data_IF_505784360814
#
_entry.id   IF_505784360814
#
_cell.length_a   1.000
_cell.length_b   1.000
_cell.length_c   1.000
_cell.angle_alpha   90.00
_cell.angle_beta   90.00
_cell.angle_gamma   90.00
#
_symmetry.space_group_name_H-M   'P 1'
#
loop_
_entity.id
_entity.type
_entity.pdbx_description
1 polymer ?
#
# COMPACT_ATOMS: atom_id res chain seq x y z
N UNK A 1 23.21 -12.70 15.82
CA UNK A 1 22.95 -11.21 16.23
C UNK A 1 21.26 -11.71 16.21
N UNK A 2 20.47 -11.05 16.88
CA UNK A 2 18.90 -11.15 16.86
C UNK A 2 18.65 -10.23 15.56
N UNK A 3 19.23 -9.64 14.77
CA UNK A 3 18.76 -9.35 13.74
C UNK A 3 17.69 -9.62 12.73
N UNK A 4 16.71 -9.10 11.95
CA UNK A 4 16.18 -9.90 11.04
C UNK A 4 15.69 -8.87 9.73
N UNK A 5 15.29 -9.37 8.63
CA UNK A 5 14.73 -9.03 7.27
C UNK A 5 13.53 -9.07 7.46
N UNK A 6 12.81 -8.32 6.71
CA UNK A 6 11.31 -8.18 6.18
C UNK A 6 11.35 -7.76 4.62
N UNK A 7 10.87 -8.54 3.88
CA UNK A 7 10.44 -8.22 2.33
C UNK A 7 8.90 -8.12 2.26
N UNK A 8 8.64 -7.29 1.12
CA UNK A 8 7.57 -7.33 0.60
C UNK A 8 7.59 -6.70 -0.78
N UNK A 9 6.33 -6.46 -1.70
CA UNK A 9 6.46 -6.30 -3.23
C UNK A 9 4.85 -5.88 -3.39
N UNK A 10 5.38 -4.93 -3.81
CA UNK A 10 4.03 -3.73 -4.29
C UNK A 10 3.66 -3.52 -5.99
N UNK A 11 2.88 -3.25 -6.32
CA UNK A 11 2.58 -2.56 -7.64
C UNK A 11 1.42 -2.63 -8.10
N UNK A 12 0.32 -1.64 -7.75
CA UNK A 12 -0.87 -1.64 -8.52
C UNK A 12 -1.05 -1.06 -10.01
N UNK A 13 -0.88 -1.70 -10.99
CA UNK A 13 -0.96 -1.19 -12.02
C UNK A 13 -2.14 -0.32 -12.49
N UNK A 14 -3.52 -0.07 -11.62
CA UNK A 14 -4.81 0.76 -11.65
C UNK A 14 -4.90 1.76 -11.62
N UNK A 15 -3.68 2.05 -10.76
CA UNK A 15 -3.39 3.47 -9.60
C UNK A 15 -2.60 4.06 -10.65
N UNK A 16 -1.39 3.44 -11.02
CA UNK A 16 -0.57 4.01 -11.99
C UNK A 16 -0.98 3.98 -13.67
N UNK A 17 -2.25 3.38 -13.82
CA UNK A 17 -2.94 3.91 -15.10
C UNK A 17 -3.57 5.08 -15.07
N UNK A 18 -4.26 5.55 -13.86
CA UNK A 18 -5.49 6.47 -13.79
C UNK A 18 -4.24 8.00 -13.63
N UNK A 19 -3.50 7.40 -12.66
CA UNK A 19 -2.30 8.96 -12.47
C UNK A 19 -0.48 7.97 -12.52
N UNK A 20 -0.06 8.20 -13.49
CA UNK A 20 1.54 7.13 -13.58
C UNK A 20 2.07 7.79 -12.30
N UNK A 21 2.19 9.68 -12.56
CA UNK A 21 3.49 10.30 -11.16
C UNK A 21 2.43 9.73 -9.74
N UNK A 22 1.31 9.52 -9.28
CA UNK A 22 0.77 8.85 -8.00
C UNK A 22 0.68 7.27 -7.61
N UNK A 23 0.62 6.95 -8.82
CA UNK A 23 0.70 5.52 -9.00
C UNK A 23 2.46 4.72 -9.02
N UNK A 24 3.04 5.88 -8.95
CA UNK A 24 4.76 5.37 -8.84
C UNK A 24 4.96 5.62 -7.36
N UNK A 25 4.34 7.31 -6.90
CA UNK A 25 4.58 7.14 -5.53
C UNK A 25 4.10 5.96 -4.21
N UNK A 26 2.86 5.12 -4.60
CA UNK A 26 2.11 4.33 -3.86
C UNK A 26 2.62 3.20 -4.11
N UNK A 27 2.81 2.71 -5.41
CA UNK A 27 4.07 1.68 -5.13
C UNK A 27 4.97 1.81 -4.23
N UNK A 28 5.67 2.70 -4.19
CA UNK A 28 6.83 2.69 -3.34
C UNK A 28 6.42 2.67 -2.04
N UNK A 29 5.58 3.68 -1.73
CA UNK A 29 4.45 3.98 -0.66
C UNK A 29 4.04 2.47 0.33
N UNK A 30 3.25 1.49 -0.25
CA UNK A 30 2.53 0.60 0.15
C UNK A 30 4.10 -0.79 0.21
N UNK A 31 5.01 -0.94 -0.35
CA UNK A 31 5.94 -1.62 0.06
C UNK A 31 6.46 -1.15 1.22
N UNK A 32 7.11 -0.41 1.20
CA UNK A 32 7.56 0.39 2.58
C UNK A 32 6.59 0.02 3.71
N UNK A 33 5.30 0.70 3.70
CA UNK A 33 4.23 0.06 4.76
C UNK A 33 4.08 -1.06 5.20
N UNK A 34 3.75 -2.35 4.42
CA UNK A 34 4.22 -3.22 4.56
C UNK A 34 5.38 -3.82 5.14
N UNK A 35 6.55 -3.28 4.89
CA UNK A 35 7.23 -3.82 6.12
C UNK A 35 7.48 -2.90 7.17
N UNK A 36 7.11 -1.72 7.55
CA UNK A 36 6.26 -0.64 8.73
C UNK A 36 5.76 -2.00 9.44
N UNK A 37 4.69 -2.34 8.78
CA UNK A 37 3.55 -3.32 9.58
C UNK A 37 4.39 -4.39 10.44
N UNK A 38 5.58 -4.88 10.02
CA UNK A 38 6.28 -5.83 10.98
C UNK A 38 7.60 -5.78 11.83
N UNK A 39 7.64 -4.01 12.28
CA UNK A 39 8.39 -3.24 12.91
C UNK A 39 9.64 -2.75 12.19
N UNK A 40 9.72 -3.58 10.79
CA UNK A 40 11.03 -3.39 10.25
C UNK A 40 11.13 -1.95 9.83
N UNK A 41 12.48 -1.04 9.57
CA UNK A 41 12.90 0.09 9.33
C UNK A 41 12.69 -0.65 7.45
N UNK A 42 12.32 -0.04 6.48
CA UNK A 42 12.67 0.02 5.08
C UNK A 42 14.03 0.73 5.01
N UNK A 43 15.24 0.22 3.84
CA UNK A 43 16.46 0.47 3.89
C UNK A 43 16.58 0.30 2.88
N UNK A 44 16.15 -0.19 1.88
CA UNK A 44 16.45 -0.14 -0.01
C UNK A 44 15.31 -1.26 -0.45
N UNK A 45 15.29 -0.44 -1.95
CA UNK A 45 14.25 -1.02 -2.98
C UNK A 45 14.90 -1.77 -4.03
N UNK A 46 14.51 -2.43 -4.60
CA UNK A 46 14.20 -2.72 -6.03
C UNK A 46 13.07 -2.70 -6.98
N UNK A 47 13.40 -2.19 -8.05
CA UNK A 47 12.29 -2.27 -8.40
C UNK A 47 11.76 -3.26 -10.15
N UNK A 48 10.71 -3.84 -10.63
CA UNK A 48 10.59 -4.21 -11.42
C UNK A 48 9.33 -3.88 -12.85
N UNK A 49 9.76 -2.51 -13.51
CA UNK A 49 8.99 -1.97 -14.68
C UNK A 49 8.50 -2.44 -15.76
N UNK A 50 7.46 -2.82 -15.73
CA UNK A 50 6.33 -3.15 -16.71
C UNK A 50 5.71 -2.05 -17.59
N UNK A 51 5.85 -1.96 -18.97
CA UNK A 51 5.23 -0.95 -19.64
C UNK A 51 5.40 -1.59 -21.45
N UNK A 52 4.25 -1.36 -21.80
CA UNK A 52 4.06 -1.17 -23.23
C UNK A 52 5.11 -0.56 -24.29
N UNK A 53 4.45 -0.22 -25.26
CA UNK A 53 5.94 0.45 -25.99
C UNK A 53 5.93 1.70 -26.03
N UNK A 54 7.34 2.31 -25.58
CA UNK A 54 7.91 3.36 -24.91
C UNK A 54 8.30 3.97 -26.31
N UNK A 55 7.89 3.77 -27.30
CA UNK A 55 7.59 4.84 -28.64
C UNK A 55 6.50 5.70 -28.59
N UNK A 56 5.55 5.11 -28.50
CA UNK A 56 4.20 5.98 -28.38
C UNK A 56 4.16 6.40 -27.20
N UNK A 57 3.63 7.82 -27.81
CA UNK A 57 4.10 8.91 -26.62
C UNK A 57 3.25 9.32 -25.06
N UNK A 58 1.97 8.51 -25.05
CA UNK A 58 1.11 8.26 -23.86
C UNK A 58 2.43 7.12 -23.16
N UNK A 59 2.42 6.02 -23.81
CA UNK A 59 2.99 5.17 -22.92
C UNK A 59 4.64 5.58 -22.21
N UNK A 60 5.37 6.22 -23.16
CA UNK A 60 6.49 7.24 -22.54
C UNK A 60 6.12 7.63 -21.37
N UNK A 61 5.28 8.66 -21.68
CA UNK A 61 4.60 9.41 -20.13
C UNK A 61 4.26 8.63 -19.42
N UNK A 62 3.71 7.21 -19.40
CA UNK A 62 3.34 6.61 -18.16
C UNK A 62 4.68 6.25 -17.01
N UNK A 63 5.84 5.76 -18.03
CA UNK A 63 7.00 5.58 -17.65
C UNK A 63 7.44 6.43 -16.96
N UNK A 64 7.66 7.52 -17.74
CA UNK A 64 8.49 8.93 -17.26
C UNK A 64 7.97 9.50 -15.38
N UNK A 65 6.66 9.95 -15.88
CA UNK A 65 5.71 9.96 -14.52
C UNK A 65 5.71 8.87 -13.55
N UNK A 66 6.04 8.00 -14.11
CA UNK A 66 5.82 6.91 -12.80
C UNK A 66 7.76 6.65 -12.38
N UNK A 67 8.31 6.97 -13.32
CA UNK A 67 9.72 6.75 -12.46
C UNK A 67 9.95 8.09 -11.55
N UNK A 68 9.75 9.52 -11.88
CA UNK A 68 9.40 10.45 -11.06
C UNK A 68 8.71 10.12 -9.77
N UNK A 69 7.60 10.12 -10.01
CA UNK A 69 6.87 9.91 -8.64
C UNK A 69 7.49 8.48 -7.55
N UNK A 70 7.66 7.50 -8.03
CA UNK A 70 8.81 7.14 -7.42
C UNK A 70 9.88 7.43 -6.62
N UNK A 71 10.58 7.88 -7.64
CA UNK A 71 11.92 8.80 -6.92
C UNK A 71 11.86 9.74 -5.62
N UNK A 72 10.88 10.61 -6.23
CA UNK A 72 10.26 11.32 -5.09
C UNK A 72 9.72 10.57 -4.01
N UNK A 73 8.61 9.65 -3.72
CA UNK A 73 8.66 8.66 -2.87
C UNK A 73 10.33 8.20 -1.89
N UNK A 74 10.86 7.23 -2.98
CA UNK A 74 11.81 7.01 -2.45
C UNK A 74 12.98 8.03 -1.30
N UNK A 75 12.82 9.09 -2.10
CA UNK A 75 13.77 10.08 -1.17
C UNK A 75 12.88 10.60 0.40
N UNK A 76 11.39 10.55 -0.07
CA UNK A 76 10.68 10.44 1.38
C UNK A 76 10.91 9.93 2.52
N UNK A 77 11.06 8.40 1.83
CA UNK A 77 11.34 7.03 2.83
C UNK A 77 12.45 7.13 3.15
N UNK A 78 13.61 7.83 2.69
CA UNK A 78 14.89 7.69 2.56
C UNK A 78 15.08 6.28 2.44
N UNK A 79 15.03 5.73 1.22
CA UNK A 79 14.90 3.99 1.24
C UNK A 79 15.64 4.52 -0.20
N UNK A 80 16.84 4.17 -1.13
CA UNK A 80 17.21 4.18 -2.34
C UNK A 80 17.13 2.76 -2.43
N UNK A 81 16.78 2.95 -4.31
CA UNK A 81 16.60 2.09 -4.94
C UNK A 81 17.90 1.25 -5.27
N UNK A 82 18.01 0.05 -5.56
CA UNK A 82 19.37 -0.57 -4.92
C UNK A 82 19.70 -2.04 -6.11
N UNK A 83 18.49 -2.03 -7.01
CA UNK A 83 18.60 -2.48 -8.03
C UNK A 83 17.21 -2.40 -8.54
N UNK A 84 17.50 -2.89 -9.89
CA UNK A 84 15.76 -3.20 -10.93
C UNK A 84 15.76 -3.77 -12.33
N UNK A 85 14.89 -3.73 -12.87
CA UNK A 85 14.58 -4.80 -13.84
C UNK A 85 13.53 -3.43 -14.84
N UNK A 86 13.57 -3.42 -16.08
CA UNK A 86 12.87 -2.73 -16.97
C UNK A 86 12.66 -3.45 -18.38
N UNK A 87 10.99 -3.71 -18.46
CA UNK A 87 10.70 -4.42 -19.42
C UNK A 87 9.89 -3.77 -20.23
N UNK A 88 9.64 -3.47 -21.00
CA UNK A 88 9.05 -2.67 -22.59
C UNK A 88 8.43 -3.62 -23.38
N UNK A 89 7.31 -3.36 -24.20
CA UNK A 89 7.25 -3.53 -25.15
C UNK A 89 6.16 -4.56 -24.66
N UNK A 90 5.67 -4.32 -23.41
CA UNK A 90 4.41 -5.61 -23.16
C UNK A 90 2.70 -5.06 -23.61
N UNK A 91 2.97 -5.31 -24.93
CA UNK A 91 1.74 -5.12 -25.67
C UNK A 91 1.02 -6.46 -26.05
N UNK A 92 -0.17 -6.53 -26.05
CA UNK A 92 -0.72 -7.79 -27.31
C UNK A 92 -1.72 -7.02 -28.10
N UNK A 93 -1.32 -6.45 -29.93
CA UNK A 93 -1.90 -6.59 -30.92
C UNK A 93 -2.53 -4.97 -30.73
N UNK A 94 -1.45 -4.38 -30.01
CA UNK A 94 -0.97 -2.94 -29.79
C UNK A 94 -1.52 -2.22 -28.86
N UNK A 95 -2.21 -3.21 -28.03
CA UNK A 95 -3.18 -2.60 -27.23
C UNK A 95 -1.86 -2.96 -25.39
N UNK A 96 -1.66 -1.77 -24.71
CA UNK A 96 -0.38 -1.81 -24.00
C UNK A 96 -1.11 -2.79 -22.27
N UNK A 97 -0.74 -3.33 -21.55
CA UNK A 97 -0.70 -3.40 -20.38
C UNK A 97 -1.16 -2.38 -19.06
N UNK A 98 -1.42 -2.35 -18.41
CA UNK A 98 -1.56 -1.37 -17.47
C UNK A 98 0.04 -0.92 -17.21
N UNK A 99 0.55 0.75 -16.65
CA UNK A 99 1.72 0.50 -16.36
C UNK A 99 1.74 -0.05 -15.47
N UNK A 100 3.30 -1.13 -15.05
CA UNK A 100 2.79 -1.92 -13.47
C UNK A 100 4.44 -1.74 -13.29
N UNK A 101 4.71 -1.01 -12.42
CA UNK A 101 5.94 -0.14 -11.50
C UNK A 101 5.91 -1.39 -10.02
N UNK A 102 6.36 -2.75 -10.28
CA UNK A 102 6.33 -3.58 -9.00
C UNK A 102 7.63 -3.07 -8.28
N UNK A 103 7.30 -2.71 -7.27
CA UNK A 103 8.39 -2.66 -6.01
C UNK A 103 8.46 -3.11 -5.00
N UNK A 104 9.55 -3.92 -5.06
CA UNK A 104 10.08 -4.46 -3.82
C UNK A 104 11.11 -3.56 -2.59
N UNK A 105 10.53 -4.03 -1.84
CA UNK A 105 11.59 -2.86 -0.30
C UNK A 105 11.55 -4.29 0.83
N UNK A 106 12.95 -4.18 1.11
CA UNK A 106 13.83 -4.53 2.68
C UNK A 106 13.64 -4.30 3.61
N UNK A 107 13.49 -4.56 4.17
CA UNK A 107 13.12 -3.99 6.03
C UNK A 107 14.31 -4.87 7.03
N UNK A 108 14.77 -3.61 7.66
CA UNK A 108 15.77 -4.33 8.68
C UNK A 108 15.19 -4.00 9.91
N UNK A 109 15.46 -5.49 11.14
CA UNK A 109 14.84 -4.86 12.51
C UNK A 109 16.26 -5.46 13.43
N UNK A 110 16.31 -4.68 14.32
CA UNK A 110 17.68 -5.05 15.01
C UNK A 110 16.79 -6.14 16.00
N UNK A 111 16.17 -6.55 16.21
CA UNK A 111 15.38 -7.37 17.46
C UNK A 111 14.31 -8.32 16.78
N UNK A 112 14.48 -9.14 15.97
CA UNK A 112 13.34 -10.12 15.59
C UNK A 112 12.29 -10.53 16.57
N UNK A 113 12.66 -10.42 17.78
CA UNK A 113 11.21 -11.09 18.80
C UNK A 113 10.51 -10.08 19.03
N UNK A 114 10.87 -8.63 18.10
CA UNK A 114 9.64 -7.76 18.39
C UNK A 114 8.58 -7.22 17.41
N UNK A 115 8.81 -8.57 16.00
CA UNK A 115 8.17 -8.15 15.22
C UNK A 115 6.96 -8.93 15.23
N UNK A 116 5.89 -8.40 14.42
CA UNK A 116 4.48 -8.79 14.99
C UNK A 116 3.67 -9.27 13.58
N UNK A 117 2.44 -10.03 13.09
CA UNK A 117 2.07 -10.26 12.37
C UNK A 117 0.29 -9.32 12.40
N UNK A 118 -0.29 -9.62 11.14
CA UNK A 118 -1.35 -9.36 10.89
C UNK A 118 -2.74 -9.93 11.88
N UNK A 119 -2.46 -10.87 12.35
CA UNK A 119 -3.21 -11.54 13.32
C UNK A 119 -3.36 -11.00 14.65
N UNK A 120 -5.03 -10.79 14.94
CA UNK A 120 -5.47 -10.85 15.62
C UNK A 120 -5.02 -11.61 17.40
N UNK A 121 -4.76 -11.21 17.98
CA UNK A 121 -4.14 -12.24 19.26
C UNK A 121 -5.12 -12.16 20.34
N UNK A 122 -6.13 -11.95 20.67
CA UNK A 122 -6.88 -11.92 21.67
C UNK A 122 -8.37 -11.60 21.64
N UNK A 123 -9.24 -11.98 22.60
CA UNK A 123 -10.39 -11.07 22.84
C UNK A 123 -10.02 -9.83 23.64
N UNK A 124 -11.12 -9.30 23.63
CA UNK A 124 -10.66 -7.52 24.63
C UNK A 124 -9.93 -6.94 24.08
N UNK A 125 -8.91 -7.10 22.92
CA UNK A 125 -7.97 -5.88 22.61
C UNK A 125 -8.70 -5.51 21.65
N UNK A 126 -8.18 -3.83 22.12
CA UNK A 126 -8.48 -2.75 21.20
C UNK A 126 -8.14 -2.94 19.56
N UNK A 127 -8.39 -2.65 18.96
CA UNK A 127 -8.15 -2.28 17.22
C UNK A 127 -8.32 -1.01 16.95
N UNK A 128 -7.32 -0.43 16.10
CA UNK A 128 -7.38 1.09 16.23
C UNK A 128 -6.96 1.40 14.80
N UNK A 129 -7.37 1.92 13.84
CA UNK A 129 -7.14 2.55 12.53
C UNK A 129 -6.50 4.07 12.81
N UNK A 130 -5.09 3.30 11.88
CA UNK A 130 -3.76 4.54 12.62
C UNK A 130 -4.10 5.52 10.79
N UNK A 131 -3.57 6.60 10.68
CA UNK A 131 -3.70 7.82 9.89
C UNK A 131 -5.32 8.08 9.38
N UNK A 132 -6.03 7.71 9.87
CA UNK A 132 -7.03 8.64 9.76
C UNK A 132 -7.69 8.46 11.27
N UNK A 133 -8.94 9.50 11.38
CA UNK A 133 -9.58 10.11 12.38
C UNK A 133 -11.33 8.99 12.59
N UNK A 134 -11.31 9.28 10.93
CA UNK A 134 -12.44 8.05 11.31
C UNK A 134 -12.72 7.78 10.04
N UNK A 135 -13.51 6.79 9.77
CA UNK A 135 -13.97 6.21 8.36
C UNK A 135 -14.98 6.81 7.60
N UNK A 136 -14.30 7.39 6.62
CA UNK A 136 -15.18 8.59 6.13
C UNK A 136 -15.46 7.74 5.07
N UNK A 137 -16.62 8.08 4.56
CA UNK A 137 -17.59 7.84 3.21
C UNK A 137 -17.53 8.72 2.06
N UNK A 138 -15.92 9.24 1.86
CA UNK A 138 -15.60 9.71 0.98
C UNK A 138 -15.67 8.89 -0.42
N UNK A 139 -16.28 9.04 -1.46
CA UNK A 139 -16.52 8.02 -2.88
C UNK A 139 -15.02 8.38 -3.45
N UNK A 140 -14.22 9.54 -3.45
CA UNK A 140 -13.05 9.98 -3.99
C UNK A 140 -11.93 8.54 -3.83
N UNK A 141 -12.10 7.72 -2.88
CA UNK A 141 -11.46 6.70 -1.95
C UNK A 141 -11.45 5.56 -3.24
N UNK A 142 -12.43 5.33 -3.96
CA UNK A 142 -12.71 4.15 -4.70
C UNK A 142 -12.02 4.38 -6.31
N UNK A 143 -11.10 5.32 -6.46
CA UNK A 143 -10.28 5.58 -7.42
C UNK A 143 -9.23 4.61 -7.45
N UNK A 144 -9.66 3.47 -8.25
CA UNK A 144 -8.93 2.51 -8.85
C UNK A 144 -8.85 1.55 -8.16
N UNK A 145 -9.89 1.69 -7.34
CA UNK A 145 -10.08 0.22 -6.32
C UNK A 145 -10.76 -1.09 -7.06
N UNK A 146 -10.50 -1.87 -6.47
CA UNK A 146 -11.27 -3.32 -6.46
C UNK A 146 -12.35 -3.25 -6.19
N UNK A 147 -13.34 -2.82 -5.56
CA UNK A 147 -14.83 -2.37 -5.72
C UNK A 147 -15.48 -1.99 -6.76
N UNK A 148 -14.41 -0.80 -7.36
CA UNK A 148 -15.31 -0.53 -8.56
C UNK A 148 -15.22 -1.63 -9.74
N UNK A 149 -13.63 -2.10 -9.95
CA UNK A 149 -13.43 -2.97 -10.85
C UNK A 149 -14.35 -4.20 -10.82
N UNK A 150 -14.26 -4.81 -9.70
CA UNK A 150 -15.30 -6.24 -9.73
C UNK A 150 -16.29 -6.09 -9.64
N UNK A 151 -17.32 -5.03 -8.79
CA UNK A 151 -18.93 -4.96 -9.16
C UNK A 151 -19.54 -4.19 -9.68
N UNK A 152 -18.08 -3.09 -10.87
CA UNK A 152 -18.68 -2.23 -11.78
C UNK A 152 -18.15 -2.15 -13.22
N UNK A 153 -17.12 -2.90 -12.92
CA UNK A 153 -16.05 -3.05 -14.20
C UNK A 153 -15.57 -2.14 -14.44
N UNK A 154 -14.88 -1.01 -13.41
CA UNK A 154 -14.73 0.27 -14.07
C UNK A 154 -13.39 0.79 -13.22
N UNK A 155 -12.65 1.26 -13.99
CA UNK A 155 -11.21 2.07 -13.84
C UNK A 155 -11.23 3.31 -13.70
N UNK A 156 -11.59 3.94 -13.07
CA UNK A 156 -11.56 5.38 -12.93
C UNK A 156 -11.63 6.23 -11.31
N UNK A 157 -11.55 7.33 -11.75
CA UNK A 157 -10.92 8.19 -10.64
C UNK A 157 -9.82 8.84 -10.30
N UNK A 158 -9.16 9.83 -9.95
CA UNK A 158 -7.91 10.38 -9.70
C UNK A 158 -7.44 10.05 -8.02
N UNK A 159 -6.54 9.24 -7.96
CA UNK A 159 -5.91 8.51 -6.67
C UNK A 159 -4.86 9.43 -5.85
N UNK A 160 -4.71 9.25 -5.08
CA UNK A 160 -3.98 10.66 -4.32
C UNK A 160 -3.30 10.27 -3.10
N UNK A 161 -1.57 10.64 -2.80
CA UNK A 161 -1.42 10.68 -1.35
C UNK A 161 -0.83 11.50 -0.91
N UNK A 162 -0.49 11.40 0.01
CA UNK A 162 0.04 12.26 1.01
C UNK A 162 1.41 12.07 1.84
N UNK A 163 2.73 12.16 0.75
CA UNK A 163 3.92 11.85 1.18
C UNK A 163 4.19 11.86 3.00
N UNK A 164 3.94 12.89 3.36
CA UNK A 164 4.31 13.53 4.63
C UNK A 164 3.65 12.09 5.29
N UNK A 165 2.65 12.40 5.37
CA UNK A 165 1.36 11.62 6.59
C UNK A 165 1.81 10.34 6.14
N UNK A 166 2.49 9.78 5.08
CA UNK A 166 2.36 8.60 5.09
C UNK A 166 4.10 8.25 5.65
N UNK A 167 4.68 8.60 5.42
CA UNK A 167 6.17 8.68 5.90
C UNK A 167 5.45 8.47 7.95
N UNK A 168 4.88 9.26 8.13
CA UNK A 168 4.57 9.75 10.02
C UNK A 168 3.83 8.71 10.22
N UNK A 169 2.61 8.03 9.62
CA UNK A 169 2.22 7.36 9.94
C UNK A 169 2.70 5.21 9.94
N UNK A 170 3.35 5.13 8.93
CA UNK A 170 4.59 4.02 8.89
C UNK A 170 5.89 4.60 10.11
N UNK A 171 6.11 5.61 10.43
CA UNK A 171 6.90 5.76 11.70
C UNK A 171 6.74 5.48 12.37
N UNK A 172 5.29 6.04 12.94
CA UNK A 172 4.54 5.63 13.66
C UNK A 172 3.92 4.42 14.52
N UNK A 173 3.78 3.56 13.14
CA UNK A 173 3.61 1.95 13.17
C UNK A 173 4.96 1.58 14.26
N UNK A 174 6.04 1.31 13.43
CA UNK A 174 7.07 0.89 13.60
C UNK A 174 7.47 1.33 15.21
N UNK A 175 7.27 2.60 15.48
CA UNK A 175 7.26 2.85 16.97
C UNK A 175 6.93 2.34 18.03
N UNK A 176 5.06 1.99 17.68
CA UNK A 176 4.53 0.80 18.52
C UNK A 176 4.99 -0.63 18.30
N UNK A 177 5.34 -0.92 17.60
CA UNK A 177 6.01 -2.12 17.68
C UNK A 177 6.98 -2.05 18.31
N UNK A 178 7.83 -1.27 18.33
CA UNK A 178 9.66 -1.22 18.89
C UNK A 178 9.41 -1.09 20.39
N UNK A 179 8.23 -0.63 20.66
CA UNK A 179 8.13 -0.45 22.07
C UNK A 179 7.02 -1.27 22.74
N UNK A 180 6.72 -2.47 21.94
CA UNK A 180 5.83 -3.35 22.17
C UNK A 180 3.96 -2.64 22.79
N UNK A 181 3.99 -2.31 21.91
CA UNK A 181 2.57 -1.31 22.20
C UNK A 181 1.59 -1.76 21.45
N UNK A 182 1.77 -2.07 20.51
CA UNK A 182 0.65 -3.24 19.60
C UNK A 182 1.27 -4.74 19.72
N UNK A 183 0.21 -5.21 19.70
CA UNK A 183 0.44 -6.98 19.19
C UNK A 183 0.37 -7.35 18.19
N UNK A 184 -0.29 -6.49 17.00
CA UNK A 184 -0.53 -7.20 15.74
C UNK A 184 -0.50 -5.69 14.72
N UNK A 185 -0.30 -5.60 13.50
CA UNK A 185 -0.34 -4.61 12.48
C UNK A 185 -0.53 -5.41 10.70
N UNK A 186 -1.62 -4.07 10.44
CA UNK A 186 -2.21 -4.98 9.07
C UNK A 186 -2.32 -3.45 8.25
N UNK A 187 -1.91 -3.42 7.19
CA UNK A 187 -1.90 -2.17 6.28
C UNK A 187 -3.53 -2.66 5.81
N UNK A 188 -3.91 -1.37 5.48
CA UNK A 188 -5.22 -0.71 4.94
C UNK A 188 -5.37 -0.84 3.32
N UNK A 189 -5.31 -1.55 2.20
CA UNK A 189 -5.18 -0.78 0.94
C UNK A 189 -6.24 -1.55 0.30
N UNK A 190 -5.99 -2.39 -0.63
CA UNK A 190 -6.45 -3.65 -1.77
C UNK A 190 -8.15 -3.81 -0.76
N UNK A 191 -9.33 -3.12 -1.02
CA UNK A 191 -10.68 -3.91 -1.37
C UNK A 191 -10.11 -2.97 0.45
N UNK A 192 -10.16 -2.03 0.95
CA UNK A 192 -10.21 -0.95 2.58
C UNK A 192 -10.42 -2.17 3.49
N UNK A 193 -11.05 -1.62 4.29
CA UNK A 193 -10.97 -1.22 5.58
C UNK A 193 -11.81 -3.08 5.95
N UNK A 194 -12.78 -3.26 5.39
CA UNK A 194 -13.44 -4.27 5.31
C UNK A 194 -12.83 -5.70 5.27
N UNK A 195 -11.69 -5.70 4.06
CA UNK A 195 -10.89 -6.94 3.76
C UNK A 195 -9.69 -6.35 4.94
N UNK A 196 -8.95 -5.57 5.23
CA UNK A 196 -7.70 -5.52 6.62
C UNK A 196 -8.73 -6.06 7.53
N UNK A 197 -9.91 -5.82 8.31
CA UNK A 197 -10.55 -6.57 9.38
C UNK A 197 -10.79 -8.04 8.71
N UNK A 198 -11.26 -8.16 7.95
CA UNK A 198 -11.35 -10.00 7.47
C UNK A 198 -10.33 -10.50 7.58
N UNK A 199 -8.97 -10.34 6.77
CA UNK A 199 -7.80 -10.64 6.70
C UNK A 199 -7.19 -11.14 8.16
N UNK A 200 -7.18 -9.50 8.96
CA UNK A 200 -6.68 -10.22 10.29
C UNK A 200 -7.65 -11.24 11.16
N UNK A 201 -8.90 -11.01 10.91
CA UNK A 201 -9.48 -11.55 11.52
C UNK A 201 -9.03 -13.61 11.14
N UNK A 202 -9.12 -13.57 9.33
CA UNK A 202 -9.29 -14.96 9.37
C UNK A 202 -7.81 -15.64 9.50
N UNK A 203 -6.56 -14.54 10.07
CA UNK A 203 -5.51 -15.47 10.22
C UNK A 203 -5.06 -15.38 11.72
N UNK A 204 -6.03 -14.45 12.03
CA UNK A 204 -6.00 -15.04 13.93
C UNK A 204 -7.17 -16.51 14.34
N UNK A 205 -7.76 -16.57 13.30
CA UNK A 205 -8.86 -17.32 13.85
C UNK A 205 -10.26 -16.74 14.93
N UNK A 206 -9.62 -15.44 14.95
CA UNK A 206 -10.74 -14.38 16.28
C UNK A 206 -11.39 -13.47 15.30
N UNK A 207 -12.61 -13.12 15.69
CA UNK A 207 -14.01 -12.44 14.98
C UNK A 207 -13.52 -11.07 15.26
N UNK A 208 -13.84 -10.37 14.65
CA UNK A 208 -14.02 -8.93 15.16
C UNK A 208 -14.97 -7.72 14.99
N UNK A 209 -15.49 -7.13 16.28
CA UNK A 209 -16.64 -6.76 17.18
C UNK A 209 -15.96 -5.24 16.96
N UNK A 210 -16.48 -4.32 16.30
CA UNK A 210 -16.10 -2.46 16.19
C UNK A 210 -17.80 -1.83 16.06
N UNK A 211 -17.75 -1.00 17.27
CA UNK A 211 -18.41 0.50 17.19
C UNK A 211 -18.32 1.15 16.43
N UNK A 212 -19.21 1.41 15.02
CA UNK A 212 -18.67 2.74 14.39
C UNK A 212 -19.87 3.08 13.23
N UNK A 213 -19.99 3.94 12.97
CA UNK A 213 -21.58 4.30 12.48
C UNK A 213 -21.33 3.80 10.96
N UNK A 214 -21.95 2.84 10.52
CA UNK A 214 -21.84 2.94 8.67
C UNK A 214 -23.07 4.15 8.76
N UNK A 215 -23.15 4.94 7.70
CA UNK A 215 -23.86 5.70 7.00
C UNK A 215 -24.52 5.39 5.85
N UNK A 216 -25.01 6.22 4.78
CA UNK A 216 -25.51 6.22 3.65
C UNK A 216 -24.79 5.42 2.87
N UNK A 217 -23.36 5.64 3.00
CA UNK A 217 -22.58 5.45 1.48
C UNK A 217 -20.88 4.31 2.66
N UNK A 218 -22.06 3.23 3.39
CA UNK A 218 -21.28 2.25 3.74
C UNK A 218 -20.16 1.51 3.19
N UNK A 219 -20.63 1.21 1.75
CA UNK A 219 -20.07 1.09 0.59
C UNK A 219 -18.42 1.80 0.45
N UNK A 220 -18.50 3.16 0.46
CA UNK A 220 -17.70 3.51 0.50
C UNK A 220 -16.36 3.93 1.95
N UNK A 221 -16.93 3.29 3.12
CA UNK A 221 -16.51 3.64 4.12
C UNK A 221 -15.37 2.33 4.50
N UNK A 222 -16.43 1.27 3.78
CA UNK A 222 -15.77 0.11 4.02
C UNK A 222 -14.46 -0.85 2.75
N UNK A 223 -15.31 0.07 1.98
CA UNK A 223 -14.30 -0.81 0.60
C UNK A 223 -13.61 0.93 -0.09
N UNK A 224 -13.46 1.71 0.70
CA UNK A 224 -12.55 3.06 0.10
C UNK A 224 -11.44 2.46 0.16
N UNK A 225 -10.16 2.79 -0.54
CA UNK A 225 -8.76 2.30 -0.80
C UNK A 225 -8.14 3.51 -0.22
N UNK A 226 -8.46 4.01 0.65
CA UNK A 226 -7.42 5.31 1.15
C UNK A 226 -6.34 5.39 1.84
N UNK A 227 -5.01 5.78 0.67
CA UNK A 227 -3.84 5.54 1.23
C UNK A 227 -3.50 6.01 3.12
N UNK A 228 -2.44 5.37 3.40
CA UNK A 228 -1.99 6.12 4.44
C UNK A 228 -2.53 5.23 6.09
N UNK A 229 -3.10 4.32 5.45
CA UNK A 229 -3.87 3.45 7.01
C UNK A 229 -3.41 2.12 7.03
N UNK A 230 -3.17 2.01 8.34
CA UNK A 230 -3.06 0.88 8.97
C UNK A 230 -3.60 0.81 10.13
#
# INVERSE_FOLDING_TARGET
TNKGIAASTDGNGRLAFLDPYVGGQIAVAEACRNISCTGCEPIALTNCLNFGNPEKPEVYFQLESCVKGMADASRAFSSPVISGNVSLYNETQGSPIFPTPVVGAVGLTEDVGRHVDISFKGDGDAVLLLGASEVTDNVKYFSGSEYLEVFHDLVAGQPSIELDKEVAVQALCRNLIKHNLVKSAHDCSEGGLAIALAESCIKGGIGFIGEFELGNRWDAQLFGEQQSRI
#
